data_IF_301351625956
#
_entry.id   IF_301351625956
#
_cell.length_a   1.000
_cell.length_b   1.000
_cell.length_c   1.000
_cell.angle_alpha   90.00
_cell.angle_beta   90.00
_cell.angle_gamma   90.00
#
_symmetry.space_group_name_H-M   'P 1'
#
loop_
_entity.id
_entity.type
_entity.pdbx_description
1 polymer ?
#
# COMPACT_ATOMS: atom_id res chain seq x y z
N UNK A 1 22.33 -26.06 -59.09
CA UNK A 1 22.51 -26.48 -60.42
C UNK A 1 23.92 -26.60 -60.48
N UNK A 2 24.85 -27.61 -59.69
CA UNK A 2 24.47 -28.75 -60.46
C UNK A 2 25.43 -28.83 -61.45
N UNK A 3 26.66 -29.83 -61.47
CA UNK A 3 26.87 -31.14 -60.94
C UNK A 3 27.76 -31.30 -61.51
N UNK A 4 28.88 -31.80 -60.30
CA UNK A 4 29.63 -33.17 -60.54
C UNK A 4 30.15 -33.60 -61.88
N UNK A 5 31.84 -34.30 -61.73
CA UNK A 5 31.73 -35.29 -62.67
C UNK A 5 32.90 -36.02 -62.01
N UNK A 6 33.79 -36.13 -61.38
CA UNK A 6 33.60 -37.75 -61.44
C UNK A 6 35.21 -38.38 -61.91
N UNK A 7 35.75 -38.94 -61.05
CA UNK A 7 37.12 -39.64 -61.84
C UNK A 7 36.74 -40.62 -60.52
N UNK A 8 35.91 -42.19 -60.56
CA UNK A 8 36.41 -43.18 -61.60
C UNK A 8 37.01 -44.30 -61.00
N UNK A 9 36.46 -45.39 -61.07
CA UNK A 9 36.67 -46.82 -59.99
C UNK A 9 37.47 -47.97 -61.07
N UNK A 10 38.47 -48.43 -60.75
CA UNK A 10 38.20 -50.12 -61.23
C UNK A 10 38.82 -50.61 -60.14
N UNK A 11 37.55 -52.02 -60.08
CA UNK A 11 37.91 -52.87 -59.30
C UNK A 11 37.55 -53.93 -59.56
N UNK A 12 38.33 -55.60 -59.37
CA UNK A 12 38.60 -56.28 -59.13
C UNK A 12 37.08 -57.36 -58.88
N UNK A 13 36.73 -57.98 -58.77
CA UNK A 13 35.33 -58.92 -58.15
C UNK A 13 35.21 -60.00 -57.12
N UNK A 14 34.80 -59.82 -56.03
CA UNK A 14 34.58 -61.46 -55.59
C UNK A 14 33.12 -61.42 -54.90
N UNK A 15 31.93 -62.18 -55.14
CA UNK A 15 31.12 -62.61 -54.74
C UNK A 15 30.28 -62.49 -53.60
N UNK A 16 29.05 -62.60 -53.27
CA UNK A 16 27.94 -62.68 -53.14
C UNK A 16 27.06 -63.78 -52.22
N UNK A 17 26.15 -63.36 -51.87
CA UNK A 17 25.08 -62.89 -50.65
C UNK A 17 25.04 -64.22 -49.87
N UNK A 18 24.31 -64.16 -48.55
CA UNK A 18 23.11 -64.51 -47.71
C UNK A 18 23.54 -66.02 -46.94
N UNK A 19 23.73 -65.89 -45.56
CA UNK A 19 23.29 -66.91 -44.60
C UNK A 19 22.37 -66.67 -43.82
N UNK A 20 21.41 -66.40 -43.66
CA UNK A 20 21.25 -66.46 -42.03
C UNK A 20 20.82 -68.35 -41.68
N UNK A 21 21.41 -68.39 -40.95
CA UNK A 21 21.21 -70.03 -40.34
C UNK A 21 20.21 -70.15 -39.74
N UNK A 22 18.99 -71.17 -40.23
CA UNK A 22 18.25 -70.87 -39.24
C UNK A 22 18.64 -72.39 -38.58
N UNK A 23 18.24 -71.91 -36.85
CA UNK A 23 18.65 -73.09 -35.98
C UNK A 23 18.07 -73.88 -35.95
N UNK A 24 18.43 -74.93 -35.67
CA UNK A 24 17.94 -76.17 -35.77
C UNK A 24 17.08 -76.60 -34.54
N UNK A 25 15.86 -77.48 -34.16
CA UNK A 25 14.95 -77.21 -33.04
C UNK A 25 15.43 -78.14 -31.78
N UNK A 26 16.60 -78.52 -32.37
CA UNK A 26 17.63 -79.09 -30.98
C UNK A 26 18.14 -78.00 -30.12
N UNK A 27 18.65 -77.34 -31.26
CA UNK A 27 19.92 -76.07 -30.67
C UNK A 27 18.40 -74.88 -30.33
N UNK A 28 17.73 -74.64 -30.16
CA UNK A 28 16.55 -73.66 -29.82
C UNK A 28 16.01 -74.26 -28.64
N UNK A 29 15.95 -75.40 -28.04
CA UNK A 29 15.86 -76.20 -26.67
C UNK A 29 17.05 -76.30 -26.20
N UNK A 30 17.91 -76.27 -26.60
CA UNK A 30 18.96 -76.30 -26.01
C UNK A 30 19.56 -74.95 -25.04
N UNK A 31 19.15 -73.74 -25.82
CA UNK A 31 19.11 -72.69 -25.24
C UNK A 31 18.41 -72.28 -24.29
N UNK A 32 16.79 -72.71 -24.58
CA UNK A 32 15.94 -72.36 -23.84
C UNK A 32 16.00 -73.25 -22.61
N UNK A 33 16.47 -74.03 -22.34
CA UNK A 33 16.66 -74.98 -21.19
C UNK A 33 17.59 -74.42 -20.21
N UNK A 34 19.09 -73.53 -21.37
CA UNK A 34 19.63 -72.92 -20.53
C UNK A 34 19.60 -71.80 -20.19
N UNK A 35 18.58 -70.99 -20.90
CA UNK A 35 18.11 -69.28 -20.39
C UNK A 35 17.31 -69.17 -19.14
N UNK A 36 16.31 -70.62 -19.58
CA UNK A 36 15.10 -71.43 -18.16
C UNK A 36 15.81 -71.63 -16.93
N UNK A 37 16.69 -71.09 -16.07
CA UNK A 37 16.35 -71.37 -14.38
C UNK A 37 14.71 -71.30 -14.27
N UNK A 38 14.12 -72.44 -14.04
CA UNK A 38 13.00 -72.74 -13.58
C UNK A 38 12.63 -71.61 -12.84
N UNK A 39 11.54 -70.67 -13.07
CA UNK A 39 10.64 -69.83 -12.57
C UNK A 39 9.69 -70.37 -11.45
N UNK A 40 10.41 -70.56 -10.08
CA UNK A 40 9.32 -71.25 -9.33
C UNK A 40 8.14 -70.09 -9.13
N UNK A 41 7.19 -70.00 -9.88
CA UNK A 41 6.39 -69.55 -9.45
C UNK A 41 5.56 -69.93 -8.30
N UNK A 42 5.47 -68.62 -6.75
CA UNK A 42 4.85 -69.54 -5.54
C UNK A 42 3.49 -68.76 -5.35
N UNK A 43 2.47 -69.11 -4.92
CA UNK A 43 1.59 -68.26 -4.93
C UNK A 43 1.50 -67.25 -4.28
N UNK A 44 3.00 -66.50 -3.68
CA UNK A 44 2.15 -65.39 -2.96
C UNK A 44 2.81 -64.40 -4.04
N UNK A 45 3.21 -64.59 -5.54
CA UNK A 45 3.65 -63.46 -6.67
C UNK A 45 2.49 -62.49 -6.39
N UNK A 46 1.77 -63.20 -6.78
CA UNK A 46 0.42 -62.02 -6.88
C UNK A 46 -0.43 -61.44 -5.65
N UNK A 47 -0.04 -60.62 -5.20
CA UNK A 47 -0.53 -59.34 -4.36
C UNK A 47 -0.94 -58.42 -4.88
N UNK A 48 -2.48 -58.02 -4.17
CA UNK A 48 -3.68 -57.26 -4.51
C UNK A 48 -3.16 -55.55 -4.40
N UNK A 49 -2.95 -54.68 -4.91
CA UNK A 49 -2.28 -53.49 -4.75
C UNK A 49 -2.75 -52.84 -3.75
N UNK A 50 -1.89 -52.38 -2.63
CA UNK A 50 -2.76 -52.01 -1.75
C UNK A 50 -2.97 -50.73 -1.62
N UNK A 51 -4.50 -49.97 -1.88
CA UNK A 51 -4.80 -48.99 -1.83
C UNK A 51 -4.99 -48.29 -0.58
N UNK A 52 -4.56 -46.90 -0.44
CA UNK A 52 -5.29 -46.19 0.59
C UNK A 52 -6.30 -45.84 0.72
N UNK A 53 -6.82 -46.10 2.26
CA UNK A 53 -8.48 -45.72 2.39
C UNK A 53 -9.21 -44.57 2.59
N UNK A 54 -9.11 -43.54 1.07
CA UNK A 54 -9.86 -42.71 1.03
C UNK A 54 -9.39 -41.09 1.17
N UNK A 55 -9.39 -40.31 0.29
CA UNK A 55 -8.51 -38.83 0.48
C UNK A 55 -10.33 -37.97 1.21
N UNK A 56 -9.98 -37.24 2.40
CA UNK A 56 -11.03 -36.41 2.51
C UNK A 56 -11.52 -35.61 1.23
N UNK A 57 -13.13 -35.05 1.16
CA UNK A 57 -13.60 -34.04 -0.12
C UNK A 57 -12.94 -32.94 0.89
N UNK A 58 -13.07 -32.19 -0.80
CA UNK A 58 -12.24 -30.36 -0.62
C UNK A 58 -13.86 -29.79 0.35
N UNK A 59 -13.46 -28.92 0.90
CA UNK A 59 -14.61 -27.78 1.53
C UNK A 59 -15.38 -27.13 0.85
N UNK A 60 -17.00 -27.63 0.74
CA UNK A 60 -17.51 -26.37 0.59
C UNK A 60 -17.46 -24.98 -0.10
N UNK A 61 -17.59 -24.21 -0.86
CA UNK A 61 -17.04 -22.70 -1.42
C UNK A 61 -18.52 -21.72 -0.51
N UNK A 62 -18.37 -21.09 0.13
CA UNK A 62 -19.59 -20.03 0.72
C UNK A 62 -20.10 -19.12 -0.77
N UNK A 63 -22.00 -18.88 -0.55
CA UNK A 63 -22.24 -18.41 -1.67
C UNK A 63 -21.82 -16.63 -1.60
N UNK A 64 -21.01 -16.10 -3.37
CA UNK A 64 -20.72 -14.89 -3.27
C UNK A 64 -21.66 -14.33 -3.99
N UNK A 65 -22.25 -13.02 -2.83
CA UNK A 65 -23.21 -11.98 -2.90
C UNK A 65 -22.51 -11.31 -4.26
N UNK A 66 -22.70 -11.24 -5.15
CA UNK A 66 -22.67 -10.07 -6.51
C UNK A 66 -24.03 -8.84 -5.90
N UNK A 67 -23.49 -8.05 -5.54
CA UNK A 67 -23.88 -6.63 -5.53
C UNK A 67 -23.51 -5.30 -6.20
N UNK A 68 -23.73 -4.62 -7.36
CA UNK A 68 -23.92 -4.37 -8.11
C UNK A 68 -22.97 -2.82 -7.28
N UNK A 69 -22.19 -2.36 -8.32
CA UNK A 69 -21.18 -1.36 -7.56
C UNK A 69 -21.43 0.22 -9.33
N UNK A 70 -21.64 1.23 -8.84
CA UNK A 70 -21.84 1.93 -6.88
C UNK A 70 -23.02 0.94 -6.66
N UNK A 71 -23.57 1.16 -5.39
CA UNK A 71 -24.95 0.92 -4.89
C UNK A 71 -25.79 1.54 -5.58
N UNK A 72 -27.00 1.05 -5.78
CA UNK A 72 -28.09 1.50 -5.89
C UNK A 72 -28.65 3.15 -5.25
N UNK A 73 -29.21 3.82 -5.75
CA UNK A 73 -30.00 4.85 -4.72
C UNK A 73 -30.80 4.73 -3.94
N UNK A 74 -31.27 3.92 -2.94
CA UNK A 74 -31.86 3.89 -1.94
C UNK A 74 -31.18 4.15 -0.86
N UNK A 75 -31.88 5.40 -0.20
CA UNK A 75 -31.45 6.12 1.46
C UNK A 75 -30.53 7.18 0.64
N UNK A 76 -30.28 7.62 0.20
CA UNK A 76 -29.21 8.92 -0.22
C UNK A 76 -30.87 9.61 -0.49
N UNK A 77 -31.06 10.66 0.79
CA UNK A 77 -31.82 11.63 0.77
C UNK A 77 -31.68 12.18 -0.12
N UNK A 78 -32.14 12.76 -1.38
CA UNK A 78 -31.68 13.76 -2.76
C UNK A 78 -32.30 14.82 -2.20
N UNK A 79 -31.06 16.17 -2.22
CA UNK A 79 -31.64 16.93 -1.83
C UNK A 79 -31.92 17.49 0.09
N UNK A 80 -31.16 16.99 0.89
CA UNK A 80 -31.10 17.75 2.52
C UNK A 80 -30.67 19.30 1.99
N UNK A 81 -32.14 20.51 1.34
CA UNK A 81 -31.38 21.62 1.79
C UNK A 81 -30.82 21.96 2.88
N UNK A 82 -29.10 21.80 2.64
CA UNK A 82 -28.35 22.14 3.38
C UNK A 82 -28.04 23.90 4.01
N UNK A 83 -28.70 24.38 4.79
CA UNK A 83 -28.73 25.87 5.13
C UNK A 83 -27.74 25.76 5.52
N UNK A 84 -26.71 26.60 5.01
CA UNK A 84 -24.82 26.74 5.65
C UNK A 84 -24.94 27.39 6.54
N UNK A 85 -26.11 28.65 6.39
CA UNK A 85 -25.93 29.61 7.61
C UNK A 85 -26.84 28.82 8.99
N UNK A 86 -27.53 28.29 8.89
CA UNK A 86 -28.11 27.14 9.94
C UNK A 86 -26.95 26.27 11.02
N UNK A 87 -26.42 26.04 9.82
CA UNK A 87 -24.62 24.71 10.06
C UNK A 87 -23.78 25.87 10.95
N UNK A 88 -23.67 26.87 10.35
CA UNK A 88 -22.95 28.54 10.65
C UNK A 88 -23.23 28.70 12.47
N UNK A 89 -24.71 29.38 12.44
CA UNK A 89 -24.98 29.04 13.39
C UNK A 89 -24.74 28.51 14.76
N UNK A 90 -25.33 27.16 14.65
CA UNK A 90 -25.07 25.76 14.92
C UNK A 90 -23.65 25.84 15.52
N UNK A 91 -22.95 25.77 14.54
CA UNK A 91 -21.37 26.16 15.26
C UNK A 91 -20.88 26.78 15.93
N UNK A 92 -21.17 28.28 15.48
CA UNK A 92 -21.14 29.09 16.88
C UNK A 92 -21.37 28.89 18.33
N UNK A 93 -22.69 28.51 17.77
CA UNK A 93 -23.38 27.92 19.84
C UNK A 93 -22.50 27.04 20.42
N UNK A 94 -22.09 26.17 19.58
CA UNK A 94 -21.41 25.11 20.09
C UNK A 94 -19.84 25.32 20.60
N UNK A 95 -19.35 26.44 19.83
CA UNK A 95 -17.72 27.04 20.14
C UNK A 95 -17.97 27.68 21.08
N UNK A 96 -19.08 28.54 21.26
CA UNK A 96 -19.12 29.54 23.23
C UNK A 96 -18.19 30.59 22.39
N UNK A 97 -17.46 31.05 23.82
CA UNK A 97 -16.72 32.50 23.93
C UNK A 97 -15.19 32.05 22.80
N UNK A 98 -14.73 33.11 22.29
CA UNK A 98 -13.58 32.69 21.56
C UNK A 98 -12.22 32.86 22.61
N UNK A 99 -11.92 31.86 22.65
CA UNK A 99 -10.80 31.65 24.25
C UNK A 99 -9.65 30.95 23.15
N UNK A 100 -8.42 31.10 23.62
CA UNK A 100 -6.84 30.53 23.55
C UNK A 100 -7.19 29.63 24.23
N UNK A 101 -7.41 28.06 23.24
CA UNK A 101 -7.03 26.76 24.71
C UNK A 101 -5.77 26.65 24.47
N UNK A 102 -4.99 26.45 23.88
CA UNK A 102 -3.25 26.58 23.88
C UNK A 102 -2.19 27.39 23.28
N UNK A 103 -1.28 27.26 24.03
CA UNK A 103 0.07 28.47 23.72
C UNK A 103 1.20 27.96 23.74
N UNK A 104 2.11 27.70 22.51
CA UNK A 104 3.75 27.08 22.91
C UNK A 104 4.25 28.14 22.78
N UNK A 105 5.55 28.36 23.60
CA UNK A 105 5.94 28.15 25.12
C UNK A 105 5.02 28.38 25.80
N UNK A 106 4.60 27.17 26.93
CA UNK A 106 3.61 27.41 28.02
C UNK A 106 4.35 27.91 29.17
N UNK A 107 5.92 27.58 29.34
CA UNK A 107 6.74 28.17 30.36
C UNK A 107 7.10 29.90 30.80
N UNK A 108 6.84 30.44 31.59
CA UNK A 108 7.49 31.80 31.76
C UNK A 108 8.82 32.15 31.57
N UNK A 109 9.86 30.73 31.87
CA UNK A 109 11.26 30.95 31.19
C UNK A 109 11.77 29.80 30.56
N UNK A 110 12.73 29.86 29.66
CA UNK A 110 12.45 29.31 28.52
C UNK A 110 14.25 28.66 28.39
N UNK A 111 14.94 27.88 28.73
CA UNK A 111 16.47 27.63 28.94
C UNK A 111 16.80 26.27 27.70
N UNK A 112 15.70 26.37 26.36
CA UNK A 112 16.33 25.86 25.20
C UNK A 112 15.92 26.64 24.30
N UNK A 113 16.51 26.77 22.91
CA UNK A 113 16.63 27.22 21.66
C UNK A 113 15.12 27.06 21.02
N UNK A 114 14.38 28.42 20.77
CA UNK A 114 12.95 28.73 20.37
C UNK A 114 13.18 29.75 19.38
N UNK A 115 12.79 28.74 18.04
CA UNK A 115 12.59 29.06 16.89
C UNK A 115 10.96 29.49 16.68
N UNK A 116 9.75 28.81 17.09
CA UNK A 116 8.53 29.08 16.49
C UNK A 116 7.61 28.85 18.53
N UNK A 117 6.55 29.60 17.72
CA UNK A 117 5.56 30.64 18.97
C UNK A 117 4.37 29.86 18.18
N UNK A 118 3.54 29.21 19.17
CA UNK A 118 1.96 28.95 18.27
C UNK A 118 1.27 28.94 19.37
N UNK A 119 -0.15 28.97 18.46
CA UNK A 119 -1.38 29.81 19.11
C UNK A 119 -2.38 29.00 19.19
N UNK A 120 -3.13 27.95 19.43
CA UNK A 120 -4.24 27.50 19.13
C UNK A 120 -5.70 28.06 19.50
N UNK A 121 -6.94 28.30 19.26
CA UNK A 121 -8.06 28.72 19.60
C UNK A 121 -8.63 27.41 19.91
N UNK A 122 -10.17 27.68 20.44
CA UNK A 122 -11.00 26.83 20.40
C UNK A 122 -11.72 26.60 19.02
N UNK A 123 -12.02 27.77 18.03
CA UNK A 123 -13.06 27.72 17.02
C UNK A 123 -11.82 28.06 15.45
N UNK A 124 -12.29 27.52 14.29
CA UNK A 124 -11.93 28.15 13.25
C UNK A 124 -11.71 29.75 13.19
N UNK A 125 -10.34 30.34 13.18
CA UNK A 125 -10.04 31.27 12.89
C UNK A 125 -10.03 32.01 11.27
N UNK A 126 -9.92 31.10 10.44
CA UNK A 126 -9.61 31.21 9.15
C UNK A 126 -10.43 30.04 8.21
N UNK A 127 -10.79 30.43 6.73
CA UNK A 127 -11.28 29.47 5.98
C UNK A 127 -9.93 28.34 5.67
N UNK A 128 -10.59 27.17 5.37
CA UNK A 128 -9.83 26.30 5.28
C UNK A 128 -9.22 26.29 3.62
N UNK A 129 -10.15 26.79 2.86
CA UNK A 129 -9.32 27.58 1.49
C UNK A 129 -8.22 28.32 1.56
N UNK A 130 -7.64 29.38 2.75
CA UNK A 130 -7.15 30.37 3.06
C UNK A 130 -5.47 30.20 3.44
N UNK A 131 -5.36 28.51 4.06
CA UNK A 131 -4.31 27.82 4.49
C UNK A 131 -3.40 28.17 3.63
N UNK A 132 -2.82 27.90 2.50
CA UNK A 132 -1.46 28.74 1.92
C UNK A 132 -1.14 30.52 2.26
N UNK A 133 -2.24 30.57 2.33
CA UNK A 133 -2.12 32.50 2.61
C UNK A 133 -0.98 33.16 3.33
N UNK A 134 0.36 33.55 2.94
CA UNK A 134 1.11 33.99 4.25
C UNK A 134 0.43 35.51 4.97
N UNK A 135 -0.05 34.82 6.24
CA UNK A 135 -1.13 35.36 7.07
C UNK A 135 0.11 36.40 7.41
N UNK A 136 -0.47 37.97 7.85
CA UNK A 136 0.16 39.02 8.77
C UNK A 136 -1.24 38.74 10.29
N UNK A 137 -0.23 38.96 11.21
CA UNK A 137 -0.65 38.68 12.77
C UNK A 137 -1.31 39.83 12.58
N UNK A 138 -0.86 40.80 12.71
CA UNK A 138 -1.36 42.37 12.81
C UNK A 138 -2.78 42.62 11.95
N UNK A 139 -3.37 41.87 11.26
CA UNK A 139 -4.67 41.82 11.04
C UNK A 139 -5.35 41.12 11.83
N UNK A 140 -5.12 40.28 12.71
CA UNK A 140 -5.58 39.49 13.71
C UNK A 140 -5.70 39.73 14.85
N UNK A 141 -5.03 41.16 14.92
CA UNK A 141 -4.41 41.76 16.24
C UNK A 141 -3.67 41.22 17.08
N UNK A 142 -3.38 40.28 16.91
CA UNK A 142 -2.13 40.04 17.35
C UNK A 142 -0.77 40.43 17.30
N UNK A 143 0.00 41.07 18.25
CA UNK A 143 0.75 41.98 18.50
C UNK A 143 2.14 41.04 19.28
N UNK A 144 3.36 40.96 18.53
CA UNK A 144 4.73 40.03 19.55
C UNK A 144 5.63 41.44 19.75
N UNK A 145 5.85 41.35 21.03
CA UNK A 145 7.18 42.48 21.14
C UNK A 145 8.42 42.30 22.16
N UNK A 146 9.43 42.37 21.94
CA UNK A 146 10.17 42.84 20.71
C UNK A 146 9.52 42.39 19.11
N UNK A 147 10.19 43.39 18.00
CA UNK A 147 9.37 42.97 16.67
C UNK A 147 10.98 41.90 16.48
N UNK A 148 10.43 40.79 15.54
CA UNK A 148 11.87 39.86 15.38
C UNK A 148 10.77 39.28 14.33
N UNK A 149 12.13 39.55 13.15
CA UNK A 149 11.89 38.97 11.64
C UNK A 149 11.92 37.77 11.73
N UNK A 150 10.15 37.06 10.83
CA UNK A 150 9.78 35.94 10.82
C UNK A 150 8.39 36.43 10.19
N UNK A 151 8.14 34.67 9.82
CA UNK A 151 6.52 34.30 9.26
C UNK A 151 5.80 34.22 9.79
N UNK A 152 4.65 34.71 9.97
CA UNK A 152 3.54 34.03 10.76
C UNK A 152 2.37 33.05 9.56
N UNK A 153 2.19 31.49 9.86
CA UNK A 153 1.47 31.05 8.54
C UNK A 153 0.36 30.05 9.96
N UNK A 154 -0.73 29.95 9.52
CA UNK A 154 -1.51 29.02 9.74
C UNK A 154 -1.15 27.54 9.72
N UNK A 155 -1.12 26.62 10.63
CA UNK A 155 -1.25 25.00 10.92
C UNK A 155 -2.28 24.24 10.13
N UNK A 156 -2.79 24.65 10.66
CA UNK A 156 -4.58 24.54 10.48
C UNK A 156 -5.82 25.64 10.59
N UNK A 157 -6.80 25.48 10.64
CA UNK A 157 -7.76 26.65 10.74
C UNK A 157 -7.97 27.62 12.18
N UNK A 158 -7.15 26.47 13.04
CA UNK A 158 -7.63 27.01 14.54
C UNK A 158 -6.14 27.57 14.76
N UNK A 159 -5.24 26.84 14.16
CA UNK A 159 -3.52 26.90 14.68
C UNK A 159 -2.78 28.10 14.55
N UNK A 160 -2.03 29.10 14.60
CA UNK A 160 -1.25 30.24 14.19
C UNK A 160 -0.15 29.82 14.66
N UNK A 161 0.77 29.61 14.15
CA UNK A 161 2.18 29.55 14.58
C UNK A 161 3.53 30.51 13.92
N UNK A 162 3.99 31.20 14.64
CA UNK A 162 5.23 32.19 14.42
C UNK A 162 6.71 31.51 14.40
N UNK A 163 6.85 31.32 12.71
CA UNK A 163 7.96 30.98 12.53
C UNK A 163 9.48 32.15 12.24
N UNK A 164 10.59 32.30 13.03
CA UNK A 164 11.52 33.11 13.53
C UNK A 164 12.11 33.10 11.99
N UNK A 165 13.07 34.06 11.95
CA UNK A 165 14.10 33.70 10.55
C UNK A 165 15.20 32.97 10.86
N UNK A 166 15.44 33.36 12.73
CA UNK A 166 16.99 32.81 13.05
C UNK A 166 16.26 32.39 14.71
N UNK A 167 16.93 32.00 15.35
CA UNK A 167 16.67 31.68 16.95
C UNK A 167 16.45 33.03 17.74
N UNK A 168 15.28 32.94 18.48
CA UNK A 168 15.06 33.91 19.08
C UNK A 168 16.16 33.94 20.52
N UNK A 169 16.86 35.80 20.55
CA UNK A 169 17.71 35.57 21.16
C UNK A 169 17.77 35.15 22.68
N UNK A 170 18.48 34.48 23.58
CA UNK A 170 18.34 34.42 24.91
C UNK A 170 18.44 35.79 25.70
N UNK A 171 17.80 35.35 26.97
CA UNK A 171 17.61 36.31 27.68
C UNK A 171 16.87 37.80 27.43
N UNK A 172 16.06 37.50 27.25
CA UNK A 172 15.01 38.67 26.10
C UNK A 172 13.47 38.48 26.79
N UNK A 173 12.74 39.13 27.02
CA UNK A 173 11.47 39.02 27.69
C UNK A 173 10.74 39.48 26.11
N UNK A 174 9.56 38.18 25.73
CA UNK A 174 9.20 38.21 24.60
C UNK A 174 7.39 38.54 24.99
N UNK A 175 6.06 39.36 24.67
CA UNK A 175 4.81 39.40 25.05
C UNK A 175 4.34 39.60 23.82
N UNK A 176 3.49 38.17 23.68
CA UNK A 176 2.58 37.80 22.85
C UNK A 176 1.08 38.90 23.10
N UNK A 177 0.41 39.43 22.85
CA UNK A 177 -0.73 40.47 23.26
C UNK A 177 -1.94 39.64 21.94
N UNK A 178 -2.98 39.33 22.58
CA UNK A 178 -3.99 39.28 21.50
C UNK A 178 -5.17 40.15 21.74
N UNK A 179 -5.27 40.88 20.71
CA UNK A 179 -6.70 41.90 21.06
C UNK A 179 -7.82 41.07 20.84
N UNK A 180 -8.58 40.87 21.46
CA UNK A 180 -10.23 40.69 21.20
C UNK A 180 -11.05 40.97 20.29
N UNK A 181 -10.70 42.26 20.52
CA UNK A 181 -11.75 43.14 19.54
C UNK A 181 -11.42 42.84 17.99
N UNK A 182 -10.40 42.74 17.64
CA UNK A 182 -9.75 42.19 16.19
C UNK A 182 -9.71 40.77 15.44
N UNK A 183 -10.04 39.85 16.88
CA UNK A 183 -9.92 38.33 16.71
C UNK A 183 -11.05 38.09 16.30
N UNK A 184 -11.59 37.93 14.43
CA UNK A 184 -12.48 37.61 14.30
C UNK A 184 -12.34 36.19 13.95
N UNK A 185 -13.60 34.58 14.03
CA UNK A 185 -13.64 33.73 14.04
C UNK A 185 -14.26 33.45 12.26
N UNK A 186 -13.89 32.79 11.88
CA UNK A 186 -14.84 32.32 10.71
C UNK A 186 -16.05 31.29 10.40
N UNK A 187 -16.19 31.54 11.41
CA UNK A 187 -17.66 30.97 11.99
C UNK A 187 -18.34 32.08 12.33
N UNK A 188 -18.06 33.49 11.79
CA UNK A 188 -19.06 34.82 12.48
C UNK A 188 -18.94 35.05 13.94
#
# INVERSE_FOLDING_TARGET
MDDEATADVEVTPLNDDSQQQNLTPDQLQHLFNQASCELIAESADEQEFFKREVTMKAPKTSKIIQTPFPPPPSGRTEDLDIDIEQLKQIAKQEAGPLIIERYSPSERQIDYVLSTITLTFNQPMIAVSSLDEQTNAEDLGISLTPIIDGRWRWTGTKTLQFEAKHRLPYSTNYTLRVNKGHCVSAIG
#
